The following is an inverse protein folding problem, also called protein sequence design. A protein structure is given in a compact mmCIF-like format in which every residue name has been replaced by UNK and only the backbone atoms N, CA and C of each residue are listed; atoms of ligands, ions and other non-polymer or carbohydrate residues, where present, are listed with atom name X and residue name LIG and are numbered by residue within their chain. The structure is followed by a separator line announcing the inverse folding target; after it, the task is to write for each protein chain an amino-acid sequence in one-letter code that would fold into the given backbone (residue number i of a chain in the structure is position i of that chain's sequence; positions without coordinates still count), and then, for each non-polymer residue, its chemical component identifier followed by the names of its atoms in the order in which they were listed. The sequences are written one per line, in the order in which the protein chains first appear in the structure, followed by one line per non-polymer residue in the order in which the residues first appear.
data_IF_790968640111
#
_entry.id   IF_790968640111
#
_cell.length_a   1.000
_cell.length_b   1.000
_cell.length_c   1.000
_cell.angle_alpha   90.00
_cell.angle_beta   90.00
_cell.angle_gamma   90.00
#
_symmetry.space_group_name_H-M   'P 1'
#
loop_
_entity.id
_entity.type
_entity.pdbx_description
1 polymer ?
#
# COMPACT_ATOMS: atom_id res chain seq x y z
N UNK A 1 12.17 -3.35 -19.08
CA UNK A 1 10.72 -3.05 -19.47
C UNK A 1 10.71 -1.77 -20.23
N UNK A 2 10.00 -1.72 -21.00
CA UNK A 2 9.65 -0.15 -21.48
C UNK A 2 8.80 1.02 -20.98
N UNK A 3 9.00 2.22 -20.62
CA UNK A 3 7.92 2.87 -20.24
C UNK A 3 6.47 2.88 -20.68
N UNK A 4 6.38 2.80 -21.52
CA UNK A 4 4.56 2.10 -22.06
C UNK A 4 4.84 0.64 -21.32
N UNK A 5 4.57 0.15 -21.00
CA UNK A 5 4.35 -1.22 -20.71
C UNK A 5 4.20 -1.10 -18.95
N UNK A 6 5.18 -0.21 -18.35
CA UNK A 6 5.02 0.29 -16.88
C UNK A 6 3.78 0.65 -16.99
N UNK A 7 3.23 1.97 -17.51
CA UNK A 7 2.02 2.44 -17.27
C UNK A 7 0.77 1.58 -17.92
N UNK A 8 1.09 1.10 -18.63
CA UNK A 8 -0.47 -0.03 -18.96
C UNK A 8 -0.18 -0.67 -17.27
N UNK A 9 0.16 -1.66 -16.82
CA UNK A 9 0.67 -2.43 -15.61
C UNK A 9 -0.08 -1.15 -15.04
N UNK A 10 -0.01 0.05 -14.27
CA UNK A 10 -0.09 0.88 -13.64
C UNK A 10 -1.54 1.35 -13.23
N UNK A 11 -2.16 0.73 -14.83
CA UNK A 11 -3.38 1.13 -15.16
C UNK A 11 -4.44 -0.36 -14.60
N UNK A 12 -4.02 -0.92 -14.85
CA UNK A 12 -4.67 -2.28 -14.94
C UNK A 12 -4.28 -2.79 -13.21
N UNK A 13 -3.26 -2.67 -12.62
CA UNK A 13 -2.98 -3.58 -11.24
C UNK A 13 -2.38 -2.14 -10.84
N UNK A 14 -3.21 -1.39 -10.37
CA UNK A 14 -2.59 -0.22 -9.58
C UNK A 14 -2.07 -0.69 -8.31
N UNK A 15 -2.58 -1.49 -7.32
CA UNK A 15 -1.83 -2.15 -6.37
C UNK A 15 -1.14 -2.72 -6.36
N UNK A 16 -0.98 -4.23 -7.21
CA UNK A 16 0.24 -4.64 -7.32
C UNK A 16 1.44 -4.05 -7.70
N UNK A 17 0.96 -3.01 -8.64
CA UNK A 17 2.21 -2.32 -9.23
C UNK A 17 2.61 -1.37 -7.77
N UNK A 18 2.14 -0.64 -6.98
CA UNK A 18 2.63 0.09 -6.21
C UNK A 18 3.16 -0.46 -4.86
N UNK A 19 2.92 -1.54 -4.71
CA UNK A 19 3.47 -2.69 -3.81
C UNK A 19 4.80 -2.94 -4.14
N UNK A 20 5.09 -3.08 -5.61
CA UNK A 20 6.50 -3.23 -5.83
C UNK A 20 7.12 -2.11 -5.93
N UNK A 21 6.90 -0.93 -5.41
CA UNK A 21 7.51 0.53 -5.50
C UNK A 21 8.27 0.14 -3.75
N UNK A 22 7.40 -0.10 -2.89
CA UNK A 22 7.74 -0.37 -1.43
C UNK A 22 9.17 -1.23 -1.47
N UNK A 23 9.10 -1.67 -2.17
CA UNK A 23 10.28 -2.78 -2.23
C UNK A 23 11.91 -2.15 -2.06
N UNK A 24 13.33 -2.70 -2.28
CA UNK A 24 13.97 -1.68 -1.69
C UNK A 24 14.43 -2.37 -3.37
N UNK A 25 15.34 -1.23 -4.03
CA UNK A 25 15.77 0.08 -3.95
C UNK A 25 14.55 1.13 -4.57
N UNK A 26 13.17 0.85 -5.20
CA UNK A 26 12.34 1.16 -5.55
C UNK A 26 11.38 2.50 -4.52
N UNK A 27 11.48 2.56 -3.76
CA UNK A 27 10.62 3.69 -2.81
C UNK A 27 10.76 4.71 -2.68
N UNK A 28 12.18 5.20 -3.36
CA UNK A 28 12.52 6.79 -3.98
C UNK A 28 11.40 7.08 -4.96
N UNK A 29 10.93 5.80 -5.65
CA UNK A 29 10.17 6.59 -6.17
C UNK A 29 8.36 6.24 -6.58
N UNK A 30 8.53 5.90 -5.14
CA UNK A 30 6.73 5.18 -4.90
C UNK A 30 5.85 6.32 -4.88
N UNK A 31 6.03 7.59 -4.91
CA UNK A 31 5.52 8.81 -4.75
C UNK A 31 4.66 9.69 -6.31
N UNK A 32 5.54 9.31 -7.17
CA UNK A 32 6.06 9.02 -8.37
C UNK A 32 4.75 8.57 -9.20
N UNK A 33 4.85 7.38 -8.96
CA UNK A 33 4.31 6.16 -9.27
C UNK A 33 2.55 6.68 -8.52
N UNK A 34 2.41 6.67 -7.38
CA UNK A 34 1.21 6.75 -6.98
C UNK A 34 1.00 8.37 -7.65
N UNK A 35 1.04 9.52 -7.93
CA UNK A 35 0.85 10.53 -8.48
C UNK A 35 0.02 9.91 -9.51
N UNK A 36 0.56 9.05 -10.68
CA UNK A 36 0.12 8.83 -11.40
C UNK A 36 -1.36 7.63 -11.86
N UNK A 37 -1.65 7.33 -10.52
CA UNK A 37 -2.73 6.19 -10.71
C UNK A 37 -4.04 7.11 -9.35
N UNK A 38 -4.20 8.33 -8.79
CA UNK A 38 -4.61 8.85 -7.85
C UNK A 38 -6.27 8.48 -7.82
N UNK A 39 -6.03 9.45 -9.52
CA UNK A 39 -7.92 9.42 -10.33
C UNK A 39 -8.66 7.92 -10.12
N UNK A 40 -7.87 6.84 -10.40
CA UNK A 40 -8.14 5.26 -10.61
C UNK A 40 -7.94 4.38 -9.44
N UNK A 41 -7.37 5.47 -8.42
CA UNK A 41 -6.84 4.63 -6.82
C UNK A 41 -8.53 3.95 -6.44
N UNK A 42 -8.89 2.83 -6.03
CA UNK A 42 -10.48 2.79 -5.49
C UNK A 42 -9.50 2.63 -4.31
N UNK A 43 -10.37 2.82 -2.94
CA UNK A 43 -10.89 3.37 -1.55
C UNK A 43 -10.11 2.05 -0.76
N UNK A 44 -10.60 0.91 -1.36
CA UNK A 44 -10.40 -0.49 -0.72
C UNK A 44 -8.91 -0.50 -0.99
N UNK A 45 -8.44 -0.53 -2.09
CA UNK A 45 -6.87 -0.81 -2.99
C UNK A 45 -5.91 0.33 -1.80
N UNK A 46 -6.55 1.43 -1.85
CA UNK A 46 -5.88 2.94 -0.89
C UNK A 46 -5.30 2.23 0.38
N UNK A 47 -6.59 1.62 1.01
CA UNK A 47 -6.71 1.31 2.44
C UNK A 47 -5.64 -0.03 2.26
N UNK A 48 -5.98 -1.09 1.63
CA UNK A 48 -4.88 -1.80 1.66
C UNK A 48 -3.40 -1.30 1.10
N UNK A 49 -3.24 -0.44 0.71
CA UNK A 49 -1.68 0.19 0.45
C UNK A 49 -1.16 0.58 1.69
N UNK A 50 -1.87 1.32 2.65
CA UNK A 50 -1.92 2.17 3.75
C UNK A 50 -1.32 0.62 4.80
N UNK A 51 -2.67 -0.32 4.54
CA UNK A 51 -1.83 -1.66 5.86
C UNK A 51 -0.61 -1.96 5.64
N UNK A 52 -0.34 -2.23 4.04
CA UNK A 52 0.97 -2.99 3.92
C UNK A 52 1.97 -1.74 4.16
N UNK A 53 1.99 -0.70 3.92
CA UNK A 53 2.95 0.30 4.80
C UNK A 53 3.26 0.19 5.96
N UNK A 54 1.77 0.06 6.46
CA UNK A 54 2.15 -0.06 8.47
C UNK A 54 2.43 -0.86 8.74
N UNK A 55 1.38 -2.71 8.71
CA UNK A 55 1.62 -3.27 9.01
C UNK A 55 3.22 -4.36 8.51
N UNK A 56 3.55 -3.84 7.30
CA UNK A 56 4.80 -4.98 6.68
C UNK A 56 5.81 -4.07 6.71
N UNK A 57 6.08 -2.90 6.95
CA UNK A 57 7.28 -2.21 6.51
C UNK A 57 7.28 -1.11 7.92
N UNK A 58 5.96 -0.41 8.81
CA UNK A 58 6.79 0.12 10.14
C UNK A 58 6.41 -0.55 10.67
N UNK A 59 5.69 -1.76 11.70
CA UNK A 59 5.88 -2.39 12.55
C UNK A 59 6.61 -3.40 12.32
N UNK A 60 7.03 -4.07 11.17
CA UNK A 60 8.18 -4.78 11.17
C UNK A 60 9.53 -4.27 11.35
N UNK A 61 9.35 -2.86 11.87
CA UNK A 61 10.70 -1.98 11.32
C UNK A 61 11.87 -2.29 10.85
N UNK A 62 11.20 -2.28 9.46
CA UNK A 62 12.27 -2.39 8.77
C UNK A 62 13.16 -0.64 8.63
N UNK A 63 14.55 -0.87 8.39
CA UNK A 63 15.25 0.42 8.26
C UNK A 63 15.43 0.53 7.05
N UNK A 64 15.62 -0.06 6.10
CA UNK A 64 15.87 0.19 4.89
C UNK A 64 15.12 1.85 4.42
N UNK A 65 14.34 1.82 4.82
CA UNK A 65 13.89 3.44 4.00
C UNK A 65 13.08 4.28 5.21
N UNK A 66 12.68 5.32 5.15
CA UNK A 66 12.28 6.15 5.99
C UNK A 66 10.32 6.18 5.73
N UNK A 67 9.91 4.93 6.11
CA UNK A 67 8.23 4.52 5.49
C UNK A 67 7.35 5.04 6.58
N UNK A 68 7.59 6.18 7.63
CA UNK A 68 6.63 6.86 8.39
C UNK A 68 6.61 8.17 7.71
N UNK A 69 7.75 8.70 7.17
CA UNK A 69 7.90 9.82 6.16
C UNK A 69 6.98 9.67 4.66
N UNK A 70 7.06 8.38 4.48
CA UNK A 70 6.69 8.30 3.41
C UNK A 70 5.14 8.44 3.26
N UNK A 71 4.73 7.42 4.52
CA UNK A 71 3.24 6.96 4.83
C UNK A 71 2.85 8.62 5.22
N UNK A 72 3.63 9.64 5.80
CA UNK A 72 3.16 11.42 6.02
C UNK A 72 2.98 12.19 4.64
N UNK A 73 3.62 11.82 3.50
CA UNK A 73 3.96 11.84 2.01
C UNK A 73 2.50 11.64 1.41
N UNK A 74 2.35 10.59 1.93
CA UNK A 74 1.32 9.70 0.94
C UNK A 74 0.36 10.15 1.25
N UNK A 75 -0.26 10.40 2.84
CA UNK A 75 -1.58 11.18 3.35
C UNK A 75 -2.29 11.77 3.20
N UNK A 76 -0.83 12.91 3.24
CA UNK A 76 -0.65 14.80 2.88
C UNK A 76 -1.26 14.71 1.65
N UNK A 77 -0.96 14.21 0.45
CA UNK A 77 -1.61 13.72 -1.18
C UNK A 77 -2.01 13.69 -1.19
N UNK A 78 -3.16 12.33 -0.31
CA UNK A 78 -4.41 11.53 -0.58
C UNK A 78 -5.10 12.85 -1.53
N UNK A 79 -5.94 12.32 -2.33
CA UNK A 79 -7.43 12.56 -2.44
C UNK A 79 -8.36 12.93 -1.16
N UNK A 80 -9.16 13.55 -1.09
CA UNK A 80 -10.15 13.54 0.15
C UNK A 80 -11.12 12.74 0.16
N UNK A 81 -11.79 12.01 -1.07
CA UNK A 81 -12.74 11.10 -1.02
C UNK A 81 -11.80 9.58 -0.71
N UNK A 82 -10.58 9.63 -0.66
CA UNK A 82 -10.03 8.66 -0.01
C UNK A 82 -9.61 8.49 0.84
N UNK A 83 -9.51 9.79 2.27
CA UNK A 83 -9.47 10.11 2.93
C UNK A 83 -10.86 9.64 3.38
N UNK A 84 -12.11 10.32 3.58
CA UNK A 84 -12.97 9.88 3.99
C UNK A 84 -13.24 8.35 3.58
N UNK A 85 -12.88 7.17 2.48
CA UNK A 85 -13.25 5.96 2.85
C UNK A 85 -12.32 5.17 3.73
N UNK A 86 -10.81 5.92 4.55
CA UNK A 86 -10.14 5.50 5.26
C UNK A 86 -10.80 5.37 6.50
N UNK A 87 -11.32 6.72 7.10
CA UNK A 87 -12.10 7.11 8.20
C UNK A 87 -13.00 6.36 8.57
N UNK A 88 -13.83 5.45 7.72
CA UNK A 88 -14.55 4.23 7.40
C UNK A 88 -14.18 3.07 8.35
N UNK A 89 -12.69 3.09 8.51
CA UNK A 89 -11.77 1.56 8.40
C UNK A 89 -11.02 1.69 9.39
N UNK A 90 -11.09 0.05 10.12
CA UNK A 90 -10.13 0.18 11.42
C UNK A 90 -8.54 0.54 11.04
N UNK A 91 -8.22 0.62 9.88
CA UNK A 91 -6.62 1.18 9.70
C UNK A 91 -6.82 2.53 10.50
N UNK A 92 -7.59 3.45 10.23
CA UNK A 92 -7.73 4.83 10.60
C UNK A 92 -7.22 5.62 11.86
N UNK A 93 -7.42 4.64 12.60
CA UNK A 93 -6.59 4.70 14.27
C UNK A 93 -5.49 4.79 14.03
N UNK A 94 -4.80 3.54 13.68
CA UNK A 94 -3.15 3.24 13.64
C UNK A 94 -3.07 4.29 12.79
N UNK A 95 -3.34 4.58 12.00
CA UNK A 95 -2.62 5.59 10.96
C UNK A 95 -2.90 6.73 11.80
N UNK A 96 -3.71 7.27 11.99
CA UNK A 96 -3.49 8.79 12.77
C UNK A 96 -2.60 8.72 13.90
N UNK A 97 -2.16 7.89 14.79
CA UNK A 97 -1.45 7.28 16.13
C UNK A 97 -0.06 7.63 15.37
N UNK A 98 0.13 7.23 14.17
CA UNK A 98 1.62 7.06 13.45
C UNK A 98 1.66 8.25 13.40
N UNK A 99 0.52 9.23 12.66
CA UNK A 99 1.18 10.37 11.78
C UNK A 99 1.63 11.58 12.98
N UNK A 100 0.75 11.46 14.18
CA UNK A 100 0.78 12.38 15.29
C UNK A 100 2.00 11.83 15.99
N UNK A 101 2.15 10.98 16.16
CA UNK A 101 3.15 10.65 17.29
C UNK A 101 4.29 9.94 16.39
N UNK A 102 4.30 9.37 15.58
CA UNK A 102 5.70 8.43 14.85
C UNK A 102 5.31 7.06 15.33
N UNK A 103 6.07 6.03 15.44
CA UNK A 103 6.13 4.66 15.43
C UNK A 103 5.82 4.70 17.23
N UNK A 104 4.68 4.17 17.08
CA UNK A 104 4.74 4.21 19.05
C UNK A 104 5.40 3.08 19.97
N UNK A 105 5.84 2.90 20.67
CA UNK A 105 6.52 2.27 21.27
C UNK A 105 5.94 1.00 21.85
N UNK A 106 4.71 0.91 21.74
CA UNK A 106 3.36 -0.50 21.76
C UNK A 106 3.03 -0.78 20.84
N UNK A 107 3.45 -0.28 19.24
CA UNK A 107 3.46 -0.89 18.12
C UNK A 107 4.22 -1.95 17.98
N UNK A 108 4.09 -3.28 19.08
CA UNK A 108 4.96 -4.48 18.90
C UNK A 108 4.09 -5.15 17.34
N UNK A 109 4.77 -5.80 16.75
CA UNK A 109 3.70 -7.06 16.11
C UNK A 109 2.97 -7.97 16.70
N UNK A 110 3.01 -7.89 17.88
CA UNK A 110 1.92 -8.96 18.66
C UNK A 110 1.12 -8.53 18.95
N UNK A 111 0.83 -6.87 18.95
CA UNK A 111 0.24 -5.75 20.12
C UNK A 111 -0.93 -5.76 19.10
N UNK A 112 -0.89 -6.32 18.12
CA UNK A 112 -1.55 -6.12 16.46
C UNK A 112 -2.84 -6.73 16.40
N UNK A 113 -3.93 -6.41 17.27
CA UNK A 113 -5.21 -7.17 16.51
C UNK A 113 -4.92 -8.59 15.34
N UNK A 114 -4.88 -9.61 15.23
CA UNK A 114 -5.00 -10.35 13.85
C UNK A 114 -5.59 -10.03 12.84
N UNK A 115 -6.68 -9.76 12.85
CA UNK A 115 -7.63 -8.79 12.01
C UNK A 115 -7.27 -7.91 11.29
N UNK A 116 -6.00 -7.31 12.03
CA UNK A 116 -4.91 -6.31 11.15
C UNK A 116 -4.33 -6.71 10.12
N UNK A 117 -3.10 -7.98 10.68
CA UNK A 117 -2.61 -9.18 9.61
C UNK A 117 -4.03 -9.45 8.76
N UNK A 118 -4.07 -8.49 7.12
CA UNK A 118 -3.89 -8.78 6.29
C UNK A 118 -3.30 -10.51 5.78
N UNK A 119 -3.64 -11.56 6.60
CA UNK A 119 -3.15 -12.49 6.13
C UNK A 119 -2.72 -12.87 4.20
N UNK A 120 -2.11 -13.48 3.73
CA UNK A 120 -1.57 -13.30 2.20
C UNK A 120 -3.08 -14.39 1.80
N UNK A 121 -3.45 -15.00 2.70
CA UNK A 121 -4.53 -15.74 2.14
C UNK A 121 -6.06 -14.49 1.48
N UNK A 122 -6.20 -13.24 2.66
CA UNK A 122 -7.46 -12.09 2.15
C UNK A 122 -6.99 -11.40 0.70
N UNK A 123 -5.38 -11.32 0.52
CA UNK A 123 -5.05 -11.02 -0.87
C UNK A 123 -5.05 -11.60 -1.96
N UNK A 124 -5.20 -12.98 -1.73
CA UNK A 124 -5.49 -13.95 -2.41
C UNK A 124 -7.16 -14.74 -3.15
N UNK A 125 -7.98 -14.12 -2.03
CA UNK A 125 -9.26 -14.42 -1.73
C UNK A 125 -10.07 -12.91 -1.76
N UNK A 126 -9.23 -11.57 -2.45
CA UNK A 126 -10.16 -10.68 -2.92
C UNK A 126 -11.28 -10.98 -4.19
N UNK A 127 -12.27 -10.81 -4.44
CA UNK A 127 -12.93 -11.35 -5.27
C UNK A 127 -12.15 -11.14 -6.33
N UNK A 128 -11.59 -12.25 -7.22
CA UNK A 128 -10.78 -12.25 -8.08
C UNK A 128 -10.38 -11.64 -9.76
N UNK A 129 -9.70 -10.68 -9.14
CA UNK A 129 -9.11 -9.82 -10.63
C UNK A 129 -8.59 -10.64 -10.92
N UNK A 130 -9.45 -11.62 -12.17
CA UNK A 130 -8.86 -12.72 -13.27
C UNK A 130 -8.00 -12.78 -13.81
N UNK A 131 -6.36 -12.98 -13.12
CA UNK A 131 -5.10 -12.39 -14.00
C UNK A 131 -4.55 -13.88 -13.34
N UNK A 132 -4.53 -15.19 -13.04
CA UNK A 132 -3.31 -15.51 -12.44
C UNK A 132 -2.03 -15.19 -13.04
N UNK A 133 -0.77 -15.97 -12.09
CA UNK A 133 0.43 -15.39 -12.82
C UNK A 133 0.61 -16.11 -13.94
N UNK A 134 -0.22 -17.54 -13.98
CA UNK A 134 0.33 -18.09 -15.31
C UNK A 134 -0.02 -17.15 -17.35
N UNK A 135 -0.78 -16.02 -16.62
CA UNK A 135 -0.77 -15.23 -17.73
C UNK A 135 0.38 -14.27 -18.19
N UNK A 136 0.92 -14.03 -17.32
CA UNK A 136 1.98 -13.62 -17.56
C UNK A 136 3.71 -14.27 -18.14
N UNK A 137 3.56 -15.30 -18.11
CA UNK A 137 4.15 -16.70 -19.07
C UNK A 137 3.94 -17.00 -20.35
N UNK A 138 2.35 -16.36 -20.90
CA UNK A 138 2.19 -17.33 -22.01
C UNK A 138 2.64 -16.21 -23.10
N UNK A 139 3.33 -14.79 -22.67
CA UNK A 139 3.98 -13.73 -23.99
C UNK A 139 5.71 -14.19 -24.35
N UNK A 140 5.64 -15.26 -25.10
CA UNK A 140 7.02 -15.46 -25.65
C UNK A 140 6.77 -16.39 -26.78
#
# INVERSE_FOLDING_TARGET
MSAGHREALLKRFPLKVLRTYLLWPNQRFFMDAVNKVWDRLPGNHFACLLHIIICQKIVELWKDFHYVNLLRQLWHRSPDHLKQYVEGTDIFEILMEILKNGVPCWLHPNDIPEKFFLHDDVLANAPECDCTIDDIERCH
#
